data_IF_143309671993
#
_entry.id   IF_143309671993
#
_cell.length_a   1.000
_cell.length_b   1.000
_cell.length_c   1.000
_cell.angle_alpha   90.00
_cell.angle_beta   90.00
_cell.angle_gamma   90.00
#
_symmetry.space_group_name_H-M   'P 1'
#
loop_
_entity.id
_entity.type
_entity.pdbx_description
1 polymer ?
#
# COMPACT_ATOMS: atom_id res chain seq x y z
N UNK A 1 59.68 43.16 5.46
CA UNK A 1 59.24 43.03 6.46
C UNK A 1 57.93 42.97 5.78
N UNK A 2 56.89 41.82 5.79
CA UNK A 2 55.72 41.04 6.89
C UNK A 2 54.73 42.02 7.73
N UNK A 3 53.73 42.22 6.90
CA UNK A 3 52.69 40.79 7.32
C UNK A 3 51.49 41.23 6.73
N UNK A 4 50.80 40.59 5.83
CA UNK A 4 49.89 40.05 6.07
C UNK A 4 48.57 39.60 7.12
N UNK A 5 47.61 40.18 7.41
CA UNK A 5 46.80 39.38 8.08
C UNK A 5 45.17 39.65 7.89
N UNK A 6 44.76 38.69 6.99
CA UNK A 6 44.04 37.32 7.40
C UNK A 6 42.50 38.38 8.10
N UNK A 7 41.25 37.54 8.30
CA UNK A 7 40.49 37.05 7.46
C UNK A 7 39.43 37.38 7.43
N UNK A 8 38.33 36.83 6.24
CA UNK A 8 37.14 37.06 6.12
C UNK A 8 35.86 36.61 7.10
N UNK A 9 35.02 37.56 7.82
CA UNK A 9 34.57 37.37 9.09
C UNK A 9 33.67 36.35 8.69
N UNK A 10 33.99 35.25 9.78
CA UNK A 10 33.12 33.73 10.09
C UNK A 10 31.53 33.77 9.37
N UNK A 11 30.97 32.97 8.70
CA UNK A 11 29.52 32.75 8.83
C UNK A 11 29.33 31.30 9.45
N UNK A 12 28.74 31.39 10.76
CA UNK A 12 28.69 29.95 11.02
C UNK A 12 27.92 29.29 10.43
N UNK A 13 28.52 27.95 9.91
CA UNK A 13 27.59 27.02 9.38
C UNK A 13 26.46 26.40 10.45
N UNK A 14 25.91 26.87 10.05
CA UNK A 14 24.71 25.84 10.81
C UNK A 14 23.49 24.95 10.05
N UNK A 15 24.13 23.99 10.11
CA UNK A 15 23.38 23.08 9.60
C UNK A 15 21.99 22.89 10.28
N UNK A 16 21.46 23.58 10.41
CA UNK A 16 19.93 23.50 10.95
C UNK A 16 19.70 22.06 10.94
N UNK A 17 19.50 21.68 12.58
CA UNK A 17 18.96 20.15 12.13
C UNK A 17 17.45 19.93 11.87
N UNK A 18 17.75 19.71 10.64
CA UNK A 18 16.06 19.24 9.66
C UNK A 18 16.10 17.77 10.19
N UNK A 19 15.24 17.96 11.61
CA UNK A 19 14.96 16.87 11.65
C UNK A 19 13.89 16.30 10.37
N UNK A 20 14.76 15.18 9.96
CA UNK A 20 14.35 14.53 8.89
C UNK A 20 12.49 13.44 9.26
N UNK A 21 11.85 14.38 8.74
CA UNK A 21 10.61 13.68 8.91
C UNK A 21 10.54 12.78 7.72
N UNK A 22 11.06 11.14 8.76
CA UNK A 22 10.91 9.85 8.15
C UNK A 22 9.41 9.62 7.65
N UNK A 23 9.10 9.18 6.76
CA UNK A 23 8.04 8.80 6.35
C UNK A 23 7.88 7.30 7.54
N UNK A 24 6.81 7.50 7.99
CA UNK A 24 6.65 6.14 8.86
C UNK A 24 5.87 5.21 7.52
N UNK A 25 6.22 3.86 7.17
CA UNK A 25 6.49 2.87 6.33
C UNK A 25 4.58 2.54 6.61
N UNK A 26 3.98 2.46 5.48
CA UNK A 26 2.90 1.93 5.65
C UNK A 26 2.93 0.32 5.85
N UNK A 27 2.04 0.06 6.66
CA UNK A 27 2.50 -1.54 7.46
C UNK A 27 0.63 -1.77 7.48
N UNK A 28 0.44 -2.80 7.33
CA UNK A 28 -0.84 -3.99 6.97
C UNK A 28 -0.71 -4.71 8.34
N UNK A 29 -1.52 -4.99 9.38
CA UNK A 29 -1.74 -5.93 9.93
C UNK A 29 -2.60 -6.99 9.36
N UNK A 30 -1.27 -8.82 9.22
CA UNK A 30 -2.25 -9.78 8.52
C UNK A 30 -3.08 -10.71 9.19
N UNK A 31 -3.95 -10.82 9.74
CA UNK A 31 -4.77 -11.86 10.25
C UNK A 31 -4.48 -13.14 9.70
N UNK A 32 -4.16 -13.60 9.20
CA UNK A 32 -3.62 -14.94 8.43
C UNK A 32 -2.56 -15.30 9.14
N UNK A 33 -1.18 -14.42 9.41
CA UNK A 33 0.44 -14.88 9.45
C UNK A 33 0.36 -14.19 10.86
N UNK A 34 -0.76 -13.43 11.69
CA UNK A 34 -0.25 -12.42 12.46
C UNK A 34 1.03 -11.94 13.23
N UNK A 35 1.25 -10.82 11.88
CA UNK A 35 2.61 -10.17 11.22
C UNK A 35 1.91 -9.13 10.85
N UNK A 36 2.89 -7.85 11.34
CA UNK A 36 2.99 -6.67 10.57
C UNK A 36 3.54 -6.73 9.11
N UNK A 37 2.97 -6.53 8.03
CA UNK A 37 3.38 -6.88 6.99
C UNK A 37 4.19 -5.10 6.43
N UNK A 38 5.32 -4.43 6.10
CA UNK A 38 5.63 -3.75 5.63
C UNK A 38 5.66 -3.38 4.15
N UNK A 39 4.67 -2.36 3.60
CA UNK A 39 4.56 -2.34 2.16
C UNK A 39 5.40 -1.23 1.11
N UNK A 40 6.44 -0.51 2.32
CA UNK A 40 7.06 0.48 2.07
C UNK A 40 8.75 -0.01 1.75
N UNK A 41 8.96 -1.15 1.37
CA UNK A 41 9.89 -2.12 1.69
C UNK A 41 10.39 -3.35 1.22
N UNK A 42 11.16 -3.10 0.46
CA UNK A 42 11.60 -4.81 0.35
C UNK A 42 10.80 -5.25 -1.11
N UNK A 43 11.00 -6.55 -1.28
CA UNK A 43 9.69 -7.33 -2.03
C UNK A 43 8.37 -7.06 -2.09
N UNK A 44 7.70 -6.58 -0.88
CA UNK A 44 6.61 -6.02 -0.62
C UNK A 44 6.12 -4.65 -1.37
N UNK A 45 7.06 -3.91 -0.65
CA UNK A 45 7.23 -2.50 -1.98
C UNK A 45 6.84 -2.91 -3.23
N UNK A 46 7.10 -3.44 -4.31
CA UNK A 46 7.11 -3.77 -5.51
C UNK A 46 5.74 -4.36 -5.87
N UNK A 47 5.75 -5.57 -5.11
CA UNK A 47 4.41 -6.74 -5.63
C UNK A 47 3.26 -5.90 -4.89
N UNK A 48 3.02 -4.71 -4.04
CA UNK A 48 1.72 -4.06 -2.93
C UNK A 48 1.59 -2.63 -4.52
N UNK A 49 2.21 -2.53 -5.36
CA UNK A 49 2.28 -1.16 -6.41
C UNK A 49 1.25 -1.75 -7.76
N UNK A 50 0.82 -1.00 -8.64
CA UNK A 50 0.27 -1.21 -9.44
C UNK A 50 0.63 -1.77 -10.59
N UNK A 51 1.96 -2.02 -10.71
CA UNK A 51 2.92 -2.53 -11.25
C UNK A 51 2.94 -4.16 -11.22
N UNK A 52 3.07 -4.54 -9.46
CA UNK A 52 3.52 -5.46 -9.14
C UNK A 52 2.11 -6.42 -9.12
N UNK A 53 2.57 -7.89 -8.42
CA UNK A 53 1.43 -8.99 -8.33
C UNK A 53 0.27 -8.34 -7.79
N UNK A 54 0.24 -7.87 -6.83
CA UNK A 54 -1.24 -7.75 -6.08
C UNK A 54 -2.12 -6.58 -7.14
N UNK A 55 -1.44 -5.40 -7.63
CA UNK A 55 -1.91 -4.59 -8.73
C UNK A 55 -2.47 -5.73 -10.21
N UNK A 56 -2.04 -6.45 -10.69
CA UNK A 56 -2.10 -7.48 -11.31
C UNK A 56 -3.39 -8.19 -11.30
N UNK A 57 -2.84 -8.58 -10.13
CA UNK A 57 -4.50 -9.43 -9.46
C UNK A 57 -5.65 -8.81 -9.27
N UNK A 58 -5.91 -7.69 -9.58
CA UNK A 58 -6.81 -6.85 -9.18
C UNK A 58 -6.98 -6.77 -10.61
N UNK A 59 -6.92 -6.19 -11.15
CA UNK A 59 -7.41 -5.95 -12.56
C UNK A 59 -7.30 -7.44 -13.58
N UNK A 60 -7.20 -8.80 -13.33
CA UNK A 60 -7.09 -9.76 -13.81
C UNK A 60 -8.57 -10.90 -13.07
N UNK A 61 -8.70 -10.44 -12.12
CA UNK A 61 -9.52 -11.11 -11.09
C UNK A 61 -10.67 -10.18 -10.20
N UNK A 62 -10.53 -9.32 -10.08
CA UNK A 62 -12.05 -8.41 -9.42
C UNK A 62 -12.23 -7.77 -10.87
N UNK A 63 -11.90 -7.25 -11.51
CA UNK A 63 -12.21 -6.28 -12.42
C UNK A 63 -12.71 -6.94 -13.20
N UNK A 64 -12.47 -8.58 -13.70
CA UNK A 64 -13.28 -9.58 -14.69
C UNK A 64 -14.77 -9.60 -14.19
N UNK A 65 -15.45 -9.39 -12.31
CA UNK A 65 -16.24 -8.86 -12.33
C UNK A 65 -16.72 -7.42 -12.11
N UNK A 66 -16.01 -6.67 -12.20
CA UNK A 66 -16.15 -5.27 -11.62
C UNK A 66 -15.62 -4.30 -12.38
N UNK A 67 -15.52 -4.74 -14.34
CA UNK A 67 -14.86 -3.85 -14.85
C UNK A 67 -16.78 -2.82 -15.36
N UNK A 68 -16.30 -1.83 -16.34
CA UNK A 68 -17.48 -0.75 -16.47
C UNK A 68 -18.96 -1.26 -17.09
N UNK A 69 -18.34 -2.41 -17.87
CA UNK A 69 -19.32 -3.11 -18.81
C UNK A 69 -19.73 -4.38 -18.71
N UNK A 70 -19.48 -4.93 -17.38
CA UNK A 70 -19.57 -6.22 -16.95
C UNK A 70 -21.14 -6.75 -17.08
N UNK A 71 -21.23 -7.85 -17.59
CA UNK A 71 -22.56 -8.34 -17.51
C UNK A 71 -23.31 -9.04 -16.21
N UNK A 72 -22.51 -8.98 -15.09
CA UNK A 72 -22.49 -9.58 -13.96
C UNK A 72 -23.47 -8.63 -12.95
N UNK A 73 -23.91 -7.57 -13.37
CA UNK A 73 -24.58 -6.57 -12.38
C UNK A 73 -24.22 -6.04 -11.36
N UNK A 74 -22.55 -6.24 -11.20
CA UNK A 74 -21.71 -5.90 -10.03
C UNK A 74 -21.19 -4.58 -10.40
N UNK A 75 -20.99 -3.07 -9.31
CA UNK A 75 -20.96 -1.66 -9.87
C UNK A 75 -19.28 -1.61 -10.06
N UNK A 76 -18.67 -1.20 -11.11
CA UNK A 76 -16.85 -0.59 -11.25
C UNK A 76 -16.63 -0.75 -9.67
N UNK A 77 -15.58 -1.11 -9.47
CA UNK A 77 -14.50 -1.35 -8.58
C UNK A 77 -13.12 0.05 -8.51
N UNK A 78 -12.94 0.83 -7.57
CA UNK A 78 -12.14 1.21 -7.28
C UNK A 78 -11.34 1.04 -6.77
N UNK A 79 -9.66 0.82 -6.06
CA UNK A 79 -8.95 0.32 -5.27
C UNK A 79 -9.33 1.45 -4.01
N UNK A 80 -9.72 2.95 -4.53
CA UNK A 80 -10.59 3.79 -3.51
C UNK A 80 -11.97 3.23 -2.75
N UNK A 81 -12.29 2.41 -3.24
CA UNK A 81 -13.72 1.94 -2.95
C UNK A 81 -14.42 1.49 -1.23
N UNK A 82 -12.87 1.38 -0.32
CA UNK A 82 -13.11 1.19 0.68
C UNK A 82 -12.09 1.90 1.36
N UNK A 83 -11.67 1.50 2.82
CA UNK A 83 -11.18 1.80 3.15
C UNK A 83 -10.08 0.74 3.79
N UNK A 84 -8.68 0.97 3.92
CA UNK A 84 -7.89 0.28 4.43
C UNK A 84 -8.07 -1.40 5.36
N UNK A 85 -9.12 -0.92 6.47
CA UNK A 85 -9.78 -1.32 7.15
C UNK A 85 -10.66 -2.27 6.82
N UNK A 86 -11.67 -1.59 5.25
CA UNK A 86 -12.69 -2.09 4.98
C UNK A 86 -12.17 -3.32 3.52
N UNK A 87 -10.84 -3.10 3.13
CA UNK A 87 -10.38 -4.17 2.34
C UNK A 87 -10.34 -5.46 2.98
N UNK A 88 -9.42 -5.31 4.94
CA UNK A 88 -8.79 -6.51 5.23
C UNK A 88 -9.83 -7.28 5.76
N UNK A 89 -11.28 -6.60 6.29
CA UNK A 89 -12.19 -6.98 6.64
C UNK A 89 -13.05 -8.06 5.73
N UNK A 90 -12.71 -7.68 3.96
CA UNK A 90 -13.56 -8.52 2.88
C UNK A 90 -12.55 -9.69 3.00
N UNK A 91 -11.13 -9.59 2.83
CA UNK A 91 -10.45 -10.89 3.02
C UNK A 91 -10.36 -11.36 3.91
N UNK A 92 -10.75 -11.35 5.22
CA UNK A 92 -11.20 -11.90 6.40
C UNK A 92 -12.45 -12.56 6.16
N UNK A 93 -13.42 -12.05 6.06
CA UNK A 93 -14.40 -12.45 6.10
C UNK A 93 -14.89 -13.31 4.51
N UNK A 94 -14.65 -13.60 3.29
CA UNK A 94 -14.35 -13.57 1.85
C UNK A 94 -16.04 -12.87 1.50
N UNK A 95 -16.69 -11.66 2.17
CA UNK A 95 -18.24 -11.38 2.15
C UNK A 95 -18.32 -11.17 0.62
N UNK A 96 -17.86 -10.65 -0.77
CA UNK A 96 -18.28 -10.46 -1.82
C UNK A 96 -18.26 -12.05 -1.98
N UNK A 97 -20.09 -12.04 -3.04
CA UNK A 97 -20.40 -12.55 -3.97
C UNK A 97 -19.32 -13.29 -4.70
N UNK A 98 -18.39 -12.65 -5.50
CA UNK A 98 -17.71 -13.25 -6.06
C UNK A 98 -16.35 -13.73 -5.48
N UNK A 99 -15.99 -13.56 -4.21
CA UNK A 99 -15.40 -14.70 -3.87
C UNK A 99 -16.18 -15.65 -2.52
N UNK A 100 -17.09 -15.85 -2.77
CA UNK A 100 -18.35 -16.52 -2.48
C UNK A 100 -18.39 -17.96 -3.56
N UNK A 101 -18.35 -16.97 -4.44
CA UNK A 101 -19.04 -18.17 -5.87
C UNK A 101 -17.38 -18.45 -6.57
N UNK A 102 -16.07 -18.88 -5.52
CA UNK A 102 -15.18 -19.52 -6.19
C UNK A 102 -14.01 -18.48 -7.19
N UNK A 103 -14.49 -17.36 -7.68
CA UNK A 103 -13.44 -16.43 -8.16
C UNK A 103 -12.21 -16.46 -7.75
N UNK A 104 -11.92 -16.71 -6.50
CA UNK A 104 -10.69 -16.91 -5.54
C UNK A 104 -10.23 -18.73 -5.25
N UNK A 105 -11.18 -19.08 -5.71
CA UNK A 105 -10.49 -20.20 -5.30
C UNK A 105 -9.52 -21.01 -6.43
N UNK A 106 -8.92 -20.24 -7.23
CA UNK A 106 -8.23 -20.48 -8.32
C UNK A 106 -6.58 -19.42 -8.15
N UNK A 107 -6.98 -18.98 -6.77
CA UNK A 107 -5.78 -18.06 -5.83
C UNK A 107 -5.19 -18.29 -5.06
N UNK A 108 -3.88 -18.98 -5.10
CA UNK A 108 -3.11 -19.06 -3.63
C UNK A 108 -3.14 -18.45 -2.42
N UNK A 109 -3.11 -18.77 -1.38
CA UNK A 109 -2.85 -17.65 -0.50
C UNK A 109 -2.23 -16.83 -0.20
N UNK A 110 -1.22 -16.54 -1.03
CA UNK A 110 -0.16 -15.71 -1.05
C UNK A 110 -0.63 -14.59 -2.39
N UNK A 111 -1.29 -15.03 -3.20
CA UNK A 111 -1.38 -14.25 -3.83
C UNK A 111 -2.90 -13.45 -3.21
N UNK A 112 -3.94 -14.49 -2.69
CA UNK A 112 -4.64 -13.19 -2.01
C UNK A 112 -4.21 -12.15 -1.10
N UNK A 113 -3.19 -12.80 -0.45
CA UNK A 113 -2.50 -11.65 0.54
C UNK A 113 -2.14 -10.63 -0.45
N UNK A 114 -1.05 -11.04 -1.57
CA UNK A 114 -0.73 -9.71 -2.45
C UNK A 114 -1.56 -9.24 -3.15
N UNK A 115 -2.74 -9.47 -3.22
CA UNK A 115 -3.85 -8.29 -3.97
C UNK A 115 -4.49 -7.66 -2.76
N UNK A 116 -4.57 -8.05 -1.28
CA UNK A 116 -5.00 -7.13 -0.47
C UNK A 116 -4.03 -6.45 0.29
N UNK A 117 -2.80 -6.95 0.24
CA UNK A 117 -1.51 -5.68 0.22
C UNK A 117 -1.48 -4.45 -0.66
N UNK A 118 -2.23 -4.67 -1.82
CA UNK A 118 -2.54 -4.05 -3.11
C UNK A 118 -3.61 -3.07 -2.37
N UNK A 119 -4.81 -3.61 -2.64
CA UNK A 119 -6.02 -2.99 -2.24
C UNK A 119 -5.70 -1.98 -0.73
N UNK A 120 -4.78 -2.39 0.08
CA UNK A 120 -5.23 -1.63 1.27
C UNK A 120 -4.04 -0.73 1.20
N UNK A 121 -2.75 -0.52 0.75
CA UNK A 121 -2.06 0.28 -0.23
C UNK A 121 -2.43 1.37 -0.34
N UNK A 122 -4.03 1.44 -1.93
CA UNK A 122 -3.94 2.54 -2.48
C UNK A 122 -5.73 2.50 -1.88
N UNK A 123 -6.13 1.73 -0.68
CA UNK A 123 -7.71 2.78 -0.29
C UNK A 123 -7.71 4.06 -0.23
N UNK A 124 -9.11 4.20 0.18
CA UNK A 124 -9.69 5.81 0.31
C UNK A 124 -8.85 6.62 1.08
N UNK A 125 -8.11 5.96 2.31
CA UNK A 125 -7.42 6.49 3.51
C UNK A 125 -6.33 6.03 3.31
N UNK A 126 -5.77 5.82 2.05
CA UNK A 126 -3.97 5.79 2.00
C UNK A 126 -3.00 6.20 2.46
N UNK A 127 -3.25 7.54 2.61
CA UNK A 127 -2.56 8.77 3.19
C UNK A 127 -3.10 8.99 4.49
N UNK A 128 -4.01 8.33 5.42
CA UNK A 128 -4.00 8.15 6.77
C UNK A 128 -2.58 7.66 7.71
N UNK A 129 -1.80 8.27 8.14
CA UNK A 129 -0.93 8.04 8.83
C UNK A 129 -1.26 7.12 10.14
N UNK A 130 -2.26 6.83 10.56
CA UNK A 130 -2.58 6.59 11.44
C UNK A 130 -3.26 4.51 11.02
N UNK A 131 -3.02 4.75 9.93
CA UNK A 131 -3.86 3.50 9.45
C UNK A 131 -2.49 2.96 8.66
N UNK A 132 -2.11 2.34 10.04
CA UNK A 132 -0.99 0.98 10.23
C UNK A 132 -1.15 0.21 11.41
N UNK A 133 -0.17 -0.49 11.30
CA UNK A 133 -0.04 -1.66 12.75
C UNK A 133 1.35 -1.19 13.29
#
# INVERSE_FOLDING_TARGET
MKQFVLALAILPLVPLFANQAEANPKTRYDAASQTCRVLDYGPLEWESRSYGEGGKLFKNICKGCHSRDNDKGAPFLWTESKTSEGWDRIFATRAPKCAQNGAWDGMTPEQLRRLNDYLYRWAADSQDLNNNC
#
